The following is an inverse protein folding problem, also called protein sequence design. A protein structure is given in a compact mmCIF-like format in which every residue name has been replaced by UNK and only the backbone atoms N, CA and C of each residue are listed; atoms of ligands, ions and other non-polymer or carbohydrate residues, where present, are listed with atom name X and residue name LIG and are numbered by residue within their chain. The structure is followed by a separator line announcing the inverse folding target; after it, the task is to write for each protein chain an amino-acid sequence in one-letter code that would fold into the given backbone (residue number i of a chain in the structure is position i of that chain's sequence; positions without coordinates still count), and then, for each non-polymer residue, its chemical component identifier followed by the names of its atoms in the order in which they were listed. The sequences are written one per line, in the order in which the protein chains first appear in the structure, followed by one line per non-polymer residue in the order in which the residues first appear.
data_IF_434524141510
#
_entry.id   IF_434524141510
#
_cell.length_a   1.000
_cell.length_b   1.000
_cell.length_c   1.000
_cell.angle_alpha   90.00
_cell.angle_beta   90.00
_cell.angle_gamma   90.00
#
_symmetry.space_group_name_H-M   'P 1'
#
loop_
_entity.id
_entity.type
_entity.pdbx_description
1 polymer ?
#
# COMPACT_ATOMS: atom_id res chain seq x y z
N UNK A 1 33.91 -13.97 -19.68
CA UNK A 1 33.39 -12.84 -18.86
C UNK A 1 34.47 -12.05 -17.73
N UNK A 2 34.29 -10.93 -17.68
CA UNK A 2 35.08 -9.79 -16.96
C UNK A 2 34.49 -9.58 -15.79
N UNK A 3 34.47 -9.35 -15.13
CA UNK A 3 33.34 -8.45 -13.79
C UNK A 3 34.21 -7.64 -12.75
N UNK A 4 33.32 -6.54 -12.12
CA UNK A 4 34.05 -5.59 -11.29
C UNK A 4 33.33 -6.08 -10.05
N UNK A 5 33.64 -6.53 -8.96
CA UNK A 5 32.63 -6.68 -7.40
C UNK A 5 32.84 -5.53 -6.95
N UNK A 6 31.81 -5.00 -6.45
CA UNK A 6 31.12 -3.50 -5.38
C UNK A 6 30.95 -3.84 -4.12
N UNK A 7 31.84 -3.57 -2.94
CA UNK A 7 31.92 -3.75 -1.86
C UNK A 7 33.30 -4.56 -1.14
N UNK A 8 34.28 -4.39 -0.81
CA UNK A 8 35.44 -4.94 -0.33
C UNK A 8 35.34 -5.72 1.46
N UNK A 9 33.83 -6.03 2.07
CA UNK A 9 33.47 -6.19 2.89
C UNK A 9 33.45 -7.77 2.95
N UNK A 10 33.15 -8.32 4.35
CA UNK A 10 32.93 -9.94 5.00
C UNK A 10 32.32 -10.38 3.44
N UNK A 11 31.43 -9.92 3.35
CA UNK A 11 30.31 -11.27 2.02
C UNK A 11 31.16 -10.96 0.86
N UNK A 12 31.43 -10.52 0.09
CA UNK A 12 32.55 -10.11 -0.67
C UNK A 12 33.53 -11.43 -0.74
N UNK A 13 34.13 -11.45 0.57
CA UNK A 13 35.08 -12.78 0.82
C UNK A 13 34.03 -14.05 1.03
N UNK A 14 33.22 -13.87 1.80
CA UNK A 14 32.53 -14.87 1.44
C UNK A 14 32.14 -15.57 -0.08
N UNK A 15 31.76 -14.61 -0.85
CA UNK A 15 31.86 -15.00 -2.61
C UNK A 15 32.44 -15.72 -3.36
N UNK A 16 34.13 -14.96 -2.55
CA UNK A 16 35.25 -15.76 -2.79
C UNK A 16 35.31 -17.27 -2.49
N UNK A 17 35.46 -17.24 -1.15
CA UNK A 17 36.17 -18.14 -0.06
C UNK A 17 35.50 -19.58 -0.69
N UNK A 18 34.28 -19.23 -0.74
CA UNK A 18 33.41 -20.00 -1.28
C UNK A 18 33.03 -20.56 -2.65
N UNK A 19 33.65 -19.78 -3.64
CA UNK A 19 33.60 -20.12 -4.80
C UNK A 19 32.40 -20.23 -5.35
N UNK A 20 31.77 -19.14 -4.64
CA UNK A 20 30.58 -18.59 -5.67
C UNK A 20 30.83 -17.75 -6.71
N UNK A 21 31.93 -16.74 -6.33
CA UNK A 21 32.60 -15.78 -7.39
C UNK A 21 33.89 -16.28 -7.88
N UNK A 22 34.17 -16.64 -9.37
CA UNK A 22 35.77 -16.96 -9.63
C UNK A 22 36.48 -15.94 -9.70
N UNK A 23 37.58 -15.95 -8.77
CA UNK A 23 38.64 -14.80 -8.64
C UNK A 23 39.47 -14.80 -10.07
N UNK A 24 39.07 -15.70 -11.29
CA UNK A 24 39.42 -15.20 -12.72
C UNK A 24 39.01 -14.52 -12.88
N UNK A 25 37.70 -14.24 -13.30
CA UNK A 25 36.64 -13.45 -13.97
C UNK A 25 36.87 -12.42 -13.52
N UNK A 26 36.81 -11.75 -12.03
CA UNK A 26 37.04 -10.63 -10.99
C UNK A 26 38.21 -9.72 -12.21
N UNK A 27 38.04 -8.69 -12.61
CA UNK A 27 38.95 -7.97 -12.92
C UNK A 27 39.29 -6.94 -12.17
N UNK A 28 38.94 -6.43 -10.45
CA UNK A 28 39.24 -5.70 -9.92
C UNK A 28 37.87 -5.61 -8.74
N UNK A 29 37.99 -4.46 -8.41
CA UNK A 29 37.15 -4.66 -6.62
C UNK A 29 37.12 -2.99 -6.54
N UNK A 30 35.23 -2.47 -6.42
CA UNK A 30 34.89 -0.61 -6.20
C UNK A 30 34.67 -0.92 -4.71
N UNK A 31 35.25 -0.06 -4.11
CA UNK A 31 34.69 0.98 -2.52
C UNK A 31 35.08 2.28 -2.35
N UNK A 32 34.55 2.29 -1.50
CA UNK A 32 34.27 4.08 -1.20
C UNK A 32 35.64 4.20 -0.06
N UNK A 33 36.10 3.29 0.59
CA UNK A 33 37.27 3.27 1.65
C UNK A 33 38.48 3.81 0.65
N UNK A 34 39.07 4.42 0.89
CA UNK A 34 40.20 5.21 -0.05
C UNK A 34 41.49 4.50 0.76
N UNK A 35 41.23 3.86 1.53
CA UNK A 35 42.66 3.56 2.14
C UNK A 35 42.59 1.75 1.15
N UNK A 36 41.78 1.18 0.62
CA UNK A 36 41.61 0.23 0.56
C UNK A 36 42.52 0.18 -1.37
N UNK A 37 43.48 -0.07 -1.50
CA UNK A 37 43.99 -0.29 -2.68
C UNK A 37 44.54 -1.75 -3.31
N UNK A 38 44.12 -2.55 -2.77
CA UNK A 38 44.24 -4.07 -2.96
C UNK A 38 43.23 -4.83 -2.17
N UNK A 39 42.62 -5.69 -2.86
CA UNK A 39 41.66 -6.69 -2.25
C UNK A 39 41.90 -8.20 -2.92
N UNK A 40 41.78 -9.07 -2.39
CA UNK A 40 42.23 -10.57 -3.27
C UNK A 40 43.47 -10.43 -4.51
N UNK A 41 44.32 -9.90 -4.16
CA UNK A 41 45.92 -9.48 -4.70
C UNK A 41 45.18 -8.97 -6.35
N UNK A 42 44.21 -8.26 -6.25
CA UNK A 42 43.51 -7.59 -7.43
C UNK A 42 43.25 -5.71 -7.22
N UNK A 43 43.69 -4.41 -7.97
CA UNK A 43 42.99 -3.49 -7.50
C UNK A 43 41.79 -3.06 -7.36
N UNK A 44 41.35 -1.92 -6.08
CA UNK A 44 40.17 -1.72 -5.69
C UNK A 44 40.21 0.06 -6.39
N UNK A 45 39.35 0.25 -7.06
CA UNK A 45 38.92 0.94 -7.75
C UNK A 45 38.42 2.47 -7.12
N UNK A 46 38.19 3.46 -6.73
CA UNK A 46 37.47 4.89 -6.40
C UNK A 46 36.01 4.77 -7.70
N UNK A 47 34.89 4.55 -6.89
CA UNK A 47 33.87 4.82 -7.58
C UNK A 47 33.67 5.56 -9.10
N UNK A 48 34.73 6.85 -8.65
CA UNK A 48 34.77 8.00 -9.78
C UNK A 48 36.11 7.34 -10.89
N UNK A 49 36.94 6.40 -10.38
CA UNK A 49 37.92 5.89 -11.18
C UNK A 49 37.15 4.31 -12.23
N UNK A 50 35.53 4.32 -12.60
CA UNK A 50 35.16 3.36 -13.31
C UNK A 50 35.15 3.71 -14.35
N UNK A 51 34.73 4.74 -14.99
CA UNK A 51 34.52 5.49 -16.32
C UNK A 51 35.89 4.90 -16.88
N UNK A 52 36.92 4.91 -16.67
CA UNK A 52 38.23 4.47 -17.22
C UNK A 52 38.02 2.76 -17.81
N UNK A 53 37.58 2.02 -17.16
CA UNK A 53 37.02 0.67 -17.44
C UNK A 53 35.87 -0.01 -18.08
N UNK A 54 35.27 1.23 -18.64
CA UNK A 54 34.14 0.81 -19.42
C UNK A 54 33.96 -0.54 -20.53
N UNK A 55 34.89 -0.10 -20.97
CA UNK A 55 34.99 -1.23 -22.09
C UNK A 55 36.04 -3.14 -21.51
N UNK A 56 36.51 -2.97 -20.51
CA UNK A 56 37.36 -3.45 -19.67
C UNK A 56 36.63 -4.81 -19.23
N UNK A 57 34.84 -4.08 -18.49
CA UNK A 57 33.74 -5.09 -17.65
C UNK A 57 33.15 -5.62 -18.64
N UNK A 58 32.31 -6.38 -18.47
CA UNK A 58 31.16 -7.12 -18.41
C UNK A 58 30.02 -6.17 -17.55
N UNK A 59 30.32 -6.66 -16.34
CA UNK A 59 29.21 -6.68 -14.98
C UNK A 59 29.99 -5.96 -14.15
N UNK A 60 28.91 -5.11 -13.39
CA UNK A 60 29.35 -4.52 -12.11
C UNK A 60 28.51 -5.26 -11.20
N UNK A 61 29.04 -6.36 -10.21
CA UNK A 61 27.92 -7.33 -8.98
C UNK A 61 28.18 -6.68 -7.93
N UNK A 62 27.35 -5.77 -7.19
CA UNK A 62 27.32 -5.03 -6.17
C UNK A 62 27.03 -6.71 -4.69
N UNK A 63 28.02 -6.66 -3.96
CA UNK A 63 27.97 -8.07 -2.87
C UNK A 63 27.53 -7.37 -1.22
N UNK A 64 27.06 -6.51 -1.55
CA UNK A 64 26.48 -5.88 -0.30
C UNK A 64 25.03 -6.07 0.16
N UNK A 65 24.55 -6.46 1.36
CA UNK A 65 23.33 -7.14 1.63
C UNK A 65 21.98 -6.43 2.42
N UNK A 66 22.55 -4.83 2.40
CA UNK A 66 21.62 -3.77 3.00
C UNK A 66 21.00 -3.13 2.67
N UNK A 67 20.12 -2.88 2.01
CA UNK A 67 18.74 -1.90 1.13
C UNK A 67 19.39 -0.53 1.18
N UNK A 68 19.34 -0.18 1.96
CA UNK A 68 19.91 1.50 2.31
C UNK A 68 21.34 1.56 1.51
N UNK A 69 22.29 0.86 1.79
CA UNK A 69 23.67 0.92 1.02
C UNK A 69 23.50 -0.12 -0.48
N UNK A 70 22.80 -0.52 -0.76
CA UNK A 70 22.20 -0.75 -2.64
C UNK A 70 21.48 0.02 -2.87
N UNK A 71 20.67 1.12 -2.33
CA UNK A 71 19.97 1.84 -3.15
C UNK A 71 21.10 3.34 -2.82
N UNK A 72 22.14 3.39 -1.72
CA UNK A 72 22.82 4.45 -2.33
C UNK A 72 24.42 4.10 -2.98
N UNK A 73 24.32 2.68 -3.30
CA UNK A 73 25.23 2.76 -4.35
C UNK A 73 25.04 2.59 -5.97
N UNK A 74 22.94 2.63 -5.78
CA UNK A 74 22.46 2.58 -7.26
C UNK A 74 22.88 3.68 -7.69
N UNK A 75 22.57 4.56 -6.79
CA UNK A 75 22.16 6.47 -6.74
C UNK A 75 23.49 6.69 -7.57
N UNK A 76 24.76 6.56 -6.83
CA UNK A 76 25.94 6.54 -6.43
C UNK A 76 26.45 6.63 -8.08
N UNK A 77 25.64 5.41 -8.79
CA UNK A 77 26.53 4.62 -9.39
C UNK A 77 25.62 5.19 -11.28
N UNK A 78 24.46 5.79 -10.71
CA UNK A 78 23.31 6.69 -11.95
C UNK A 78 23.90 8.31 -12.25
N UNK A 79 24.71 8.58 -11.08
CA UNK A 79 25.03 10.00 -10.80
C UNK A 79 25.72 10.04 -11.95
N UNK A 80 27.10 8.11 -11.71
CA UNK A 80 28.25 8.86 -12.50
C UNK A 80 28.00 8.27 -14.07
N UNK A 81 26.50 7.92 -14.44
CA UNK A 81 26.72 7.97 -16.03
C UNK A 81 26.80 6.40 -15.93
N UNK A 82 26.35 5.40 -15.41
CA UNK A 82 26.76 4.26 -15.68
C UNK A 82 25.46 3.34 -16.24
N UNK A 83 25.56 2.82 -16.82
CA UNK A 83 24.34 1.69 -18.12
C UNK A 83 23.85 0.68 -16.96
N UNK A 84 22.68 0.97 -16.42
CA UNK A 84 21.69 0.24 -15.51
C UNK A 84 21.63 -1.41 -16.01
N UNK A 85 22.02 -1.46 -16.76
CA UNK A 85 21.47 -2.84 -17.64
C UNK A 85 23.62 -3.86 -16.93
N UNK A 86 24.56 -3.08 -17.27
CA UNK A 86 25.86 -3.59 -16.35
C UNK A 86 25.51 -4.06 -14.92
N UNK A 87 25.05 -3.47 -14.55
CA UNK A 87 25.23 -3.23 -12.94
C UNK A 87 24.20 -4.30 -12.03
N UNK A 88 24.75 -5.61 -11.55
CA UNK A 88 24.16 -6.71 -11.01
C UNK A 88 23.65 -6.51 -9.24
N UNK A 89 23.01 -6.79 -8.49
CA UNK A 89 22.90 -7.07 -7.26
C UNK A 89 22.59 -8.56 -7.01
N UNK A 90 23.47 -9.35 -6.04
CA UNK A 90 23.22 -10.25 -5.63
C UNK A 90 22.48 -10.39 -4.80
N UNK A 91 21.74 -9.50 -3.75
CA UNK A 91 21.20 -9.38 -2.45
C UNK A 91 19.59 -8.15 -2.76
N UNK A 92 18.89 -8.18 -2.53
CA UNK A 92 17.86 -6.67 -2.89
C UNK A 92 17.90 -6.53 -4.22
N UNK A 93 18.21 -7.54 -4.93
CA UNK A 93 17.85 -6.93 -6.58
C UNK A 93 16.21 -6.71 -6.90
N UNK A 94 15.78 -6.34 -5.78
CA UNK A 94 14.06 -6.20 -6.05
C UNK A 94 14.00 -4.97 -5.29
N UNK A 95 13.36 -4.07 -5.52
CA UNK A 95 12.81 -2.37 -5.10
C UNK A 95 11.39 -3.12 -3.88
N UNK A 96 11.98 -2.42 -2.99
CA UNK A 96 10.70 -2.56 -1.72
C UNK A 96 9.98 -1.56 -2.78
N UNK A 97 9.17 -1.23 -3.32
CA UNK A 97 8.12 -0.37 -3.13
C UNK A 97 6.76 -0.85 -2.19
N UNK A 98 5.88 -0.50 -1.86
CA UNK A 98 4.92 -0.58 -0.73
C UNK A 98 4.04 -2.15 -0.56
N UNK A 99 4.37 -1.98 -2.18
CA UNK A 99 4.08 -3.74 -2.05
C UNK A 99 4.18 -4.09 -3.98
N UNK A 100 4.88 -5.05 -3.92
CA UNK A 100 5.32 -5.74 -4.93
C UNK A 100 7.27 -5.73 -5.48
N UNK A 101 7.91 -6.82 -5.17
CA UNK A 101 8.90 -6.97 -5.43
C UNK A 101 8.86 -6.93 -7.49
N UNK A 102 9.56 -5.68 -7.78
CA UNK A 102 9.62 -5.49 -8.92
C UNK A 102 11.00 -5.94 -9.18
N UNK A 103 11.09 -6.84 -10.04
CA UNK A 103 12.46 -7.85 -9.68
C UNK A 103 13.66 -7.03 -11.10
N UNK A 104 14.42 -5.80 -11.02
CA UNK A 104 15.05 -5.56 -11.82
C UNK A 104 15.96 -5.99 -12.50
N UNK A 105 16.39 -7.40 -12.48
CA UNK A 105 17.24 -7.97 -13.06
C UNK A 105 17.37 -9.22 -13.90
N UNK A 106 17.95 -9.64 -14.51
CA UNK A 106 18.13 -11.22 -15.25
C UNK A 106 18.53 -12.19 -14.50
N UNK A 107 17.80 -13.31 -13.76
CA UNK A 107 18.73 -14.25 -13.27
C UNK A 107 18.97 -15.06 -14.30
N UNK A 108 18.47 -15.22 -15.22
CA UNK A 108 19.59 -15.98 -16.36
C UNK A 108 21.08 -15.43 -16.11
N UNK A 109 21.20 -13.99 -16.06
CA UNK A 109 22.80 -14.00 -16.34
C UNK A 109 23.36 -13.99 -14.99
N UNK A 110 22.84 -13.59 -13.57
CA UNK A 110 23.28 -14.60 -12.65
C UNK A 110 23.70 -16.11 -12.40
N UNK A 111 23.07 -16.41 -13.09
CA UNK A 111 22.70 -18.07 -13.24
C UNK A 111 24.22 -18.73 -14.25
N UNK A 112 24.21 -17.70 -15.29
CA UNK A 112 25.32 -17.96 -16.03
C UNK A 112 26.65 -16.94 -15.86
N UNK A 113 26.97 -16.41 -14.83
CA UNK A 113 28.12 -16.43 -13.93
C UNK A 113 28.52 -16.69 -13.01
N UNK A 114 27.37 -17.52 -12.90
CA UNK A 114 28.01 -18.24 -11.40
C UNK A 114 26.17 -19.26 -10.98
N UNK A 115 26.39 -20.54 -11.55
CA UNK A 115 25.30 -21.88 -10.92
C UNK A 115 25.43 -21.69 -9.56
N UNK A 116 26.64 -21.89 -8.72
CA UNK A 116 26.67 -22.54 -7.45
C UNK A 116 25.91 -20.74 -6.61
N UNK A 117 26.22 -19.23 -7.25
CA UNK A 117 25.77 -18.05 -6.39
C UNK A 117 24.48 -18.40 -6.93
N UNK A 118 24.14 -18.46 -7.93
CA UNK A 118 22.35 -18.64 -8.49
C UNK A 118 21.39 -19.58 -7.43
N UNK A 119 21.84 -20.90 -7.13
CA UNK A 119 21.02 -21.83 -6.34
C UNK A 119 21.62 -21.63 -5.09
N UNK A 120 22.43 -21.54 -4.45
CA UNK A 120 22.60 -21.59 -3.12
C UNK A 120 22.61 -20.26 -2.32
N UNK A 121 22.36 -18.73 -2.83
CA UNK A 121 21.96 -17.75 -1.76
C UNK A 121 20.74 -16.87 -3.25
N UNK A 122 20.67 -17.14 -4.69
CA UNK A 122 19.77 -15.73 -5.34
C UNK A 122 18.04 -16.41 -5.09
N UNK A 123 18.43 -17.77 -5.80
CA UNK A 123 17.01 -18.69 -5.82
C UNK A 123 16.31 -18.56 -4.14
N UNK A 124 17.12 -18.91 -3.08
CA UNK A 124 16.63 -19.15 -1.77
C UNK A 124 16.05 -17.90 -1.27
N UNK A 125 16.59 -16.76 -1.33
CA UNK A 125 16.56 -15.58 -1.08
C UNK A 125 15.56 -14.81 -1.90
N UNK A 126 15.02 -15.32 -3.22
CA UNK A 126 13.81 -14.80 -4.13
C UNK A 126 12.81 -15.64 -3.12
N UNK A 127 13.13 -17.43 -2.64
CA UNK A 127 12.00 -17.74 -2.30
C UNK A 127 11.35 -17.26 -0.94
N UNK A 128 12.29 -16.86 -0.16
CA UNK A 128 12.10 -15.93 0.92
C UNK A 128 11.36 -14.94 0.76
N UNK A 129 11.74 -13.87 -0.05
CA UNK A 129 11.08 -13.03 -0.76
C UNK A 129 9.38 -12.69 -0.96
N UNK A 130 9.31 -14.41 -2.11
CA UNK A 130 7.91 -14.70 -2.26
C UNK A 130 7.55 -14.86 -0.99
N UNK A 131 7.68 -15.80 -0.34
CA UNK A 131 7.27 -15.82 0.71
C UNK A 131 6.82 -14.73 2.17
N UNK A 132 7.25 -14.02 1.68
CA UNK A 132 7.37 -12.98 2.67
C UNK A 132 6.00 -11.96 2.67
N UNK A 133 5.68 -11.91 0.76
CA UNK A 133 4.49 -11.60 0.56
C UNK A 133 3.48 -12.29 0.25
N UNK A 134 3.60 -13.43 0.84
CA UNK A 134 2.55 -14.51 0.76
C UNK A 134 2.25 -14.59 2.51
N UNK A 135 2.98 -13.48 3.51
CA UNK A 135 2.43 -13.52 4.78
C UNK A 135 2.10 -12.22 5.21
N UNK A 136 2.62 -11.18 4.09
CA UNK A 136 2.22 -9.61 4.29
C UNK A 136 0.32 -9.38 3.50
N UNK A 137 0.22 -10.53 2.95
CA UNK A 137 -1.20 -10.55 1.98
C UNK A 137 -2.32 -11.69 2.03
N UNK A 138 -3.60 -11.45 1.64
CA UNK A 138 -3.81 -13.15 2.10
C UNK A 138 -3.60 -13.72 0.75
N UNK A 139 -3.21 -15.28 1.06
CA UNK A 139 -2.91 -15.96 0.49
C UNK A 139 -4.13 -16.25 -0.84
N UNK A 140 -5.14 -16.33 -0.72
CA UNK A 140 -6.09 -16.37 -1.47
C UNK A 140 -6.02 -15.30 -3.04
N UNK A 141 -5.13 -14.01 -2.80
CA UNK A 141 -4.80 -13.18 -3.87
C UNK A 141 -4.01 -13.91 -4.75
N UNK A 142 -3.84 -14.94 -4.91
CA UNK A 142 -2.78 -15.48 -5.85
C UNK A 142 -3.30 -16.52 -6.53
N UNK A 143 -4.81 -16.26 -5.94
CA UNK A 143 -5.58 -17.32 -7.36
C UNK A 143 -7.06 -16.60 -7.71
N UNK A 144 -7.07 -15.58 -6.57
CA UNK A 144 -8.57 -14.76 -7.17
C UNK A 144 -7.95 -13.89 -7.69
N UNK A 145 -9.19 -14.87 -8.96
CA UNK A 145 -9.06 -13.69 -10.80
C UNK A 145 -10.11 -12.31 -10.48
N UNK A 146 -11.03 -11.88 -9.38
CA UNK A 146 -11.41 -10.83 -8.97
C UNK A 146 -11.42 -9.69 -8.55
N UNK A 147 -10.08 -10.25 -7.99
CA UNK A 147 -9.38 -8.72 -6.81
C UNK A 147 -8.98 -7.68 -8.12
N UNK A 148 -9.00 -6.87 -7.79
CA UNK A 148 -8.40 -5.32 -8.77
C UNK A 148 -7.53 -4.57 -7.73
N UNK A 149 -7.36 -4.80 -7.06
CA UNK A 149 -6.64 -3.97 -5.72
C UNK A 149 -5.07 -4.21 -6.28
N UNK A 150 -3.97 -3.66 -6.37
CA UNK A 150 -3.23 -3.85 -6.92
C UNK A 150 -3.27 -4.29 -8.21
N UNK A 151 -3.96 -3.99 -9.23
CA UNK A 151 -4.02 -4.51 -10.77
C UNK A 151 -4.07 -2.97 -11.23
N UNK A 152 -3.37 -3.37 -12.65
CA UNK A 152 -4.68 -2.21 -13.31
C UNK A 152 -3.76 -0.76 -13.12
N UNK A 153 -4.95 -0.16 -12.99
CA UNK A 153 -4.60 1.35 -12.58
C UNK A 153 -4.46 1.73 -10.93
N UNK A 154 -5.11 0.60 -10.16
CA UNK A 154 -4.72 0.26 -8.99
C UNK A 154 -3.26 -0.51 -8.38
N UNK A 155 -2.43 -0.56 -9.22
CA UNK A 155 -1.51 -1.12 -9.53
C UNK A 155 -0.36 -0.10 -8.27
N UNK A 156 -0.27 1.01 -8.98
CA UNK A 156 1.31 2.07 -8.60
C UNK A 156 0.61 2.43 -7.13
N UNK A 157 -0.72 2.59 -6.84
CA UNK A 157 -1.04 3.65 -5.68
C UNK A 157 -0.25 3.02 -4.22
N UNK A 158 0.67 3.51 -3.92
CA UNK A 158 1.46 3.19 -2.75
C UNK A 158 -0.06 2.78 -1.07
N UNK A 159 -0.42 3.85 -1.83
CA UNK A 159 -1.34 3.47 -0.66
C UNK A 159 -2.53 2.62 -0.32
N UNK A 160 -2.45 1.75 -0.95
CA UNK A 160 -3.61 0.32 -1.31
C UNK A 160 -2.43 -0.21 -0.27
N UNK A 161 -1.33 -0.10 -0.15
CA UNK A 161 -0.60 -1.19 0.40
C UNK A 161 -0.42 -0.73 1.80
N UNK A 162 -0.33 0.30 2.35
CA UNK A 162 -0.25 0.80 3.81
C UNK A 162 -1.71 0.51 4.57
N UNK A 163 -2.78 0.41 3.48
CA UNK A 163 -4.14 -0.04 4.51
C UNK A 163 -4.87 -1.22 3.78
N UNK A 164 -3.82 -2.17 3.18
CA UNK A 164 -4.25 -3.40 2.66
C UNK A 164 -5.40 -4.18 3.05
N UNK A 165 -5.14 -4.42 4.42
CA UNK A 165 -6.29 -5.21 5.35
C UNK A 165 -7.60 -4.60 4.76
N UNK A 166 -8.01 -3.19 4.87
CA UNK A 166 -8.93 -2.47 4.77
C UNK A 166 -9.92 -2.96 3.44
N UNK A 167 -8.95 -2.89 2.83
CA UNK A 167 -9.52 -2.36 0.79
C UNK A 167 -9.58 -4.21 0.60
N UNK A 168 -8.82 -4.76 1.09
CA UNK A 168 -9.02 -6.23 0.64
C UNK A 168 -10.07 -6.56 1.23
N UNK A 169 -10.16 -6.62 2.49
CA UNK A 169 -11.75 -7.19 3.10
C UNK A 169 -12.37 -6.93 2.90
N UNK A 170 -12.70 -5.59 2.09
CA UNK A 170 -13.86 -4.92 0.91
C UNK A 170 -14.18 -5.35 -0.02
N UNK A 171 -12.98 -5.89 -0.36
CA UNK A 171 -13.11 -6.70 -1.60
C UNK A 171 -13.74 -7.87 -1.63
N UNK A 172 -13.20 -8.70 -0.42
CA UNK A 172 -14.03 -10.05 -0.86
C UNK A 172 -15.35 -9.79 0.23
N UNK A 173 -15.40 -8.95 1.04
CA UNK A 173 -17.24 -8.44 0.88
C UNK A 173 -17.56 -8.32 0.12
N UNK A 174 -17.85 -7.47 -0.80
CA UNK A 174 -18.27 -7.18 -1.87
C UNK A 174 -18.70 -8.65 -2.98
N UNK A 175 -17.90 -9.53 -2.45
CA UNK A 175 -17.60 -10.24 -3.61
C UNK A 175 -19.10 -11.66 -2.58
N UNK A 176 -18.63 -11.60 -1.51
CA UNK A 176 -20.02 -11.98 -0.42
C UNK A 176 -20.98 -11.41 -1.02
N UNK A 177 -21.12 -10.10 -0.96
CA UNK A 177 -22.38 -9.27 -0.87
C UNK A 177 -23.16 -9.96 -2.45
N UNK A 178 -22.33 -9.85 -3.48
CA UNK A 178 -22.62 -10.20 -5.06
C UNK A 178 -23.20 -11.68 -4.92
N UNK A 179 -22.25 -12.81 -4.27
CA UNK A 179 -22.57 -13.83 -3.91
C UNK A 179 -24.18 -14.38 -4.06
N UNK A 180 -24.66 -13.74 -2.12
CA UNK A 180 -25.44 -13.62 -1.65
C UNK A 180 -26.93 -12.61 -2.37
N UNK A 181 -26.25 -12.28 -3.35
CA UNK A 181 -27.36 -11.36 -4.49
C UNK A 181 -28.31 -10.73 -3.07
N UNK A 182 -27.36 -9.85 -2.35
CA UNK A 182 -27.93 -8.94 -1.82
C UNK A 182 -28.32 -7.46 -2.41
N UNK A 183 -29.34 -7.28 -2.56
CA UNK A 183 -30.12 -5.67 -2.95
C UNK A 183 -29.88 -4.72 -2.03
N UNK A 184 -29.80 -3.41 -2.92
CA UNK A 184 -29.29 -2.33 -2.03
C UNK A 184 -28.24 -1.57 -2.79
N UNK A 185 -28.35 0.05 -2.52
CA UNK A 185 -27.37 0.69 -2.79
C UNK A 185 -26.26 0.68 -2.01
N UNK A 186 -25.04 1.68 -2.24
CA UNK A 186 -23.67 1.40 -1.96
C UNK A 186 -23.43 2.61 -1.66
N UNK A 187 -22.60 3.02 -0.09
CA UNK A 187 -22.56 4.17 0.11
C UNK A 187 -21.00 4.57 0.56
N UNK A 188 -20.26 5.62 0.26
CA UNK A 188 -19.67 6.26 1.29
C UNK A 188 -19.67 7.60 1.62
N UNK A 189 -19.29 7.76 3.26
CA UNK A 189 -19.32 8.51 3.91
C UNK A 189 -18.24 9.45 4.20
N UNK A 190 -17.49 10.61 3.87
CA UNK A 190 -16.06 11.03 4.15
C UNK A 190 -15.07 10.34 2.72
N UNK A 191 -15.42 11.00 1.46
CA UNK A 191 -14.93 10.15 0.27
C UNK A 191 -13.81 10.64 0.10
N UNK A 192 -13.16 12.17 0.55
CA UNK A 192 -12.13 12.71 0.26
C UNK A 192 -11.70 13.08 -1.06
N UNK A 193 -10.82 12.05 -1.65
CA UNK A 193 -10.11 11.98 -2.81
C UNK A 193 -10.80 10.71 -3.72
N UNK A 194 -11.54 10.15 -3.02
CA UNK A 194 -12.19 9.29 -3.79
C UNK A 194 -11.69 8.09 -4.44
N UNK A 195 -10.45 7.45 -3.09
CA UNK A 195 -9.71 6.58 -3.40
C UNK A 195 -10.59 5.26 -3.49
N UNK A 196 -11.14 5.11 -2.16
CA UNK A 196 -12.11 4.41 -1.53
C UNK A 196 -13.56 3.72 -2.78
N UNK A 197 -13.68 4.70 -2.76
CA UNK A 197 -15.12 5.09 -4.13
C UNK A 197 -14.58 4.20 -5.10
N UNK A 198 -13.37 4.57 -5.56
CA UNK A 198 -13.10 4.44 -7.15
C UNK A 198 -13.45 2.27 -6.83
N UNK A 199 -12.57 2.09 -5.94
CA UNK A 199 -13.11 0.57 -5.76
C UNK A 199 -14.16 -0.01 -5.66
N UNK A 200 -15.27 0.71 -4.48
CA UNK A 200 -16.55 0.32 -4.70
C UNK A 200 -17.18 0.43 -5.73
N UNK A 201 -17.10 1.61 -6.49
CA UNK A 201 -17.47 1.68 -7.63
C UNK A 201 -17.15 0.40 -9.04
N UNK A 202 -15.79 0.28 -8.77
CA UNK A 202 -15.18 -1.08 -9.82
C UNK A 202 -16.21 -2.07 -9.12
N UNK A 203 -16.37 -2.57 -7.58
CA UNK A 203 -16.94 -4.01 -7.67
C UNK A 203 -18.76 -4.12 -7.57
N UNK A 204 -18.91 -2.83 -8.10
CA UNK A 204 -20.52 -2.61 -7.75
C UNK A 204 -20.81 -1.71 -8.75
N UNK A 205 -20.57 -2.31 -10.19
CA UNK A 205 -20.78 -1.31 -11.03
C UNK A 205 -22.59 -0.73 -11.87
N UNK A 206 -23.11 -1.80 -11.17
CA UNK A 206 -24.43 -1.37 -11.43
C UNK A 206 -25.25 -0.79 -10.90
N UNK A 207 -24.69 -1.03 -9.34
CA UNK A 207 -25.18 -0.40 -8.40
C UNK A 207 -25.35 1.42 -8.14
N UNK A 208 -25.88 1.99 -7.58
CA UNK A 208 -25.95 3.27 -7.12
C UNK A 208 -24.97 3.12 -6.33
N UNK A 209 -24.05 4.24 -6.28
CA UNK A 209 -23.08 4.51 -5.01
C UNK A 209 -23.18 5.75 -4.67
N UNK A 210 -23.65 5.95 -3.62
CA UNK A 210 -24.00 7.29 -3.20
C UNK A 210 -22.19 8.12 -2.09
N UNK A 211 -22.31 9.42 -2.64
CA UNK A 211 -20.90 10.09 -2.50
C UNK A 211 -21.38 11.15 -1.23
N UNK A 212 -20.82 10.68 0.05
CA UNK A 212 -21.35 11.87 0.62
C UNK A 212 -19.91 12.78 1.21
N UNK A 213 -19.54 14.26 1.21
CA UNK A 213 -18.82 14.77 0.94
C UNK A 213 -18.85 16.31 1.92
N UNK A 214 -18.09 16.77 2.52
CA UNK A 214 -18.07 18.17 2.54
C UNK A 214 -17.52 18.71 1.41
N UNK A 215 -16.88 18.51 1.05
CA UNK A 215 -15.31 19.14 0.13
C UNK A 215 -15.02 19.85 0.67
N UNK A 216 -14.95 20.28 1.85
CA UNK A 216 -14.71 22.00 2.83
C UNK A 216 -13.71 21.20 4.69
N UNK A 217 -13.77 19.95 4.56
CA UNK A 217 -13.02 19.66 5.19
C UNK A 217 -14.09 19.49 6.37
N UNK A 218 -13.53 19.67 7.99
CA UNK A 218 -14.60 19.48 9.01
C UNK A 218 -15.45 20.90 9.57
N UNK A 219 -16.44 20.46 9.92
CA UNK A 219 -17.30 21.10 10.68
C UNK A 219 -16.61 21.84 11.80
N UNK A 220 -16.21 23.25 11.62
CA UNK A 220 -15.45 23.92 12.50
C UNK A 220 -15.89 23.69 14.19
N UNK A 221 -16.95 23.64 14.81
CA UNK A 221 -17.28 23.72 15.84
C UNK A 221 -17.02 22.29 16.59
N UNK A 222 -17.03 21.18 15.59
CA UNK A 222 -17.10 19.55 15.99
C UNK A 222 -15.46 19.42 16.12
N UNK A 223 -14.41 19.79 15.25
CA UNK A 223 -13.42 20.13 15.24
C UNK A 223 -12.80 20.49 16.44
N UNK A 224 -12.85 21.36 16.78
CA UNK A 224 -12.51 22.52 18.28
C UNK A 224 -13.32 21.31 19.37
N UNK A 225 -14.39 20.64 19.42
CA UNK A 225 -14.52 19.82 20.76
C UNK A 225 -13.68 18.54 20.81
N UNK A 226 -13.42 18.26 19.71
CA UNK A 226 -12.73 16.77 19.36
C UNK A 226 -10.84 17.16 19.80
N UNK A 227 -10.72 18.61 19.36
CA UNK A 227 -9.59 19.11 19.54
C UNK A 227 -9.14 18.94 21.53
N UNK A 228 -10.12 20.05 21.96
CA UNK A 228 -10.35 20.51 23.41
C UNK A 228 -10.42 18.80 24.32
N UNK A 229 -11.01 17.30 23.73
CA UNK A 229 -11.11 16.03 23.93
C UNK A 229 -9.47 15.60 24.04
N UNK A 230 -8.22 16.37 23.29
CA UNK A 230 -7.03 15.67 22.99
C UNK A 230 -7.24 14.65 22.37
N UNK A 231 -8.77 14.84 21.10
CA UNK A 231 -8.57 13.10 20.52
C UNK A 231 -8.22 13.85 19.11
N UNK A 232 -7.34 15.13 19.03
CA UNK A 232 -6.89 15.13 17.26
C UNK A 232 -5.69 16.53 17.69
N UNK A 233 -4.97 16.22 16.65
CA UNK A 233 -3.74 16.94 16.66
C UNK A 233 -3.84 18.28 15.68
N UNK A 234 -3.01 19.69 16.30
CA UNK A 234 -2.54 20.60 15.37
C UNK A 234 -2.68 20.65 14.22
N UNK A 235 -3.61 20.79 13.19
CA UNK A 235 -3.04 21.24 11.73
C UNK A 235 -3.57 19.99 11.13
N UNK A 236 -3.94 19.08 11.72
CA UNK A 236 -4.86 17.25 10.82
C UNK A 236 -5.68 18.41 9.78
N UNK A 237 -7.05 19.39 10.10
CA UNK A 237 -7.41 19.68 9.04
C UNK A 237 -6.77 20.51 7.55
N UNK A 238 -5.80 21.18 7.73
CA UNK A 238 -4.91 21.59 6.68
C UNK A 238 -4.91 20.45 5.33
N UNK A 239 -5.07 19.18 5.84
CA UNK A 239 -4.58 17.82 4.76
C UNK A 239 -5.68 17.36 3.67
N UNK A 240 -7.22 18.36 4.51
CA UNK A 240 -8.33 17.44 3.92
C UNK A 240 -8.63 18.89 2.73
N UNK A 241 -8.28 19.81 2.79
CA UNK A 241 -8.66 21.49 2.09
C UNK A 241 -8.60 21.45 0.75
N UNK A 242 -8.07 20.16 0.09
CA UNK A 242 -7.68 20.33 -1.64
C UNK A 242 -8.29 19.22 -2.07
N UNK A 243 -9.49 19.13 -2.12
CA UNK A 243 -10.27 17.81 -2.88
C UNK A 243 -11.77 18.68 -3.57
N UNK A 244 -11.96 18.21 -4.42
CA UNK A 244 -13.19 18.73 -5.46
C UNK A 244 -14.03 17.40 -6.02
N UNK A 245 -15.41 17.53 -6.18
CA UNK A 245 -16.40 16.94 -6.88
C UNK A 245 -15.40 16.42 -8.10
N UNK A 246 -14.77 17.47 -8.93
CA UNK A 246 -14.40 16.79 -10.27
C UNK A 246 -13.25 15.84 -10.18
N UNK A 247 -12.73 16.00 -9.08
CA UNK A 247 -11.55 15.20 -9.20
C UNK A 247 -11.59 13.49 -8.43
N UNK A 248 -12.76 13.84 -7.52
CA UNK A 248 -13.29 12.64 -7.26
C UNK A 248 -14.33 11.82 -8.38
N UNK A 249 -14.83 12.41 -9.25
CA UNK A 249 -15.91 11.81 -10.34
C UNK A 249 -14.69 11.54 -11.34
N UNK A 250 -13.98 12.31 -11.89
CA UNK A 250 -12.73 11.66 -12.93
C UNK A 250 -11.77 10.39 -12.40
N UNK A 251 -11.96 9.70 -11.30
CA UNK A 251 -11.76 8.49 -10.54
C UNK A 251 -12.46 7.91 -10.80
N UNK A 252 -14.00 7.80 -11.02
CA UNK A 252 -15.02 7.09 -11.15
C UNK A 252 -14.87 5.91 -12.13
N UNK A 253 -14.94 5.03 -12.30
CA UNK A 253 -14.92 3.75 -13.49
C UNK A 253 -16.31 3.90 -14.66
N UNK A 254 -17.06 4.15 -13.27
CA UNK A 254 -18.61 3.78 -13.65
C UNK A 254 -19.08 5.44 -12.97
N UNK A 255 -18.90 6.37 -13.47
CA UNK A 255 -19.59 7.53 -12.94
C UNK A 255 -21.24 8.09 -12.96
N UNK A 256 -21.72 7.08 -14.01
CA UNK A 256 -22.99 7.52 -14.02
C UNK A 256 -24.00 6.80 -12.96
N UNK A 257 -22.90 6.29 -12.38
CA UNK A 257 -23.70 5.38 -11.05
C UNK A 257 -23.51 5.97 -9.71
N UNK A 258 -22.81 7.41 -9.89
CA UNK A 258 -22.62 7.97 -8.59
C UNK A 258 -23.20 8.84 -8.81
N UNK A 259 -24.06 9.08 -7.27
CA UNK A 259 -24.67 10.27 -6.81
C UNK A 259 -23.82 10.85 -6.08
N UNK A 260 -23.53 12.19 -6.13
CA UNK A 260 -22.88 12.99 -5.25
C UNK A 260 -23.67 13.69 -4.57
N UNK A 261 -23.45 13.64 -2.87
CA UNK A 261 -23.67 14.81 -1.80
C UNK A 261 -23.02 15.76 -1.51
N UNK A 262 -22.83 16.86 -2.18
CA UNK A 262 -21.76 17.93 -1.11
C UNK A 262 -22.69 18.30 -0.18
N UNK A 263 -22.18 18.79 0.69
CA UNK A 263 -22.29 19.05 2.19
C UNK A 263 -21.90 18.27 3.29
N UNK A 264 -21.97 19.10 4.51
CA UNK A 264 -21.99 18.26 5.69
C UNK A 264 -23.20 17.22 5.66
N UNK A 265 -22.33 16.06 6.36
CA UNK A 265 -23.32 15.12 7.04
C UNK A 265 -23.96 15.16 8.20
N UNK A 266 -25.68 15.23 8.74
CA UNK A 266 -26.50 14.72 7.74
C UNK A 266 -27.14 15.45 6.67
N UNK A 267 -26.56 17.18 6.70
CA UNK A 267 -27.33 18.15 6.36
C UNK A 267 -27.90 17.85 4.95
N UNK A 268 -26.79 17.32 4.29
CA UNK A 268 -26.45 16.92 2.70
C UNK A 268 -27.57 15.88 1.96
N UNK A 269 -27.98 14.64 3.05
CA UNK A 269 -29.17 14.19 2.40
C UNK A 269 -30.25 14.83 2.06
N UNK A 270 -31.00 13.95 0.96
CA UNK A 270 -32.02 14.11 0.28
C UNK A 270 -33.54 13.00 0.42
N UNK A 271 -34.07 13.64 -0.18
CA UNK A 271 -35.60 12.73 0.60
C UNK A 271 -35.52 11.67 -0.22
N UNK A 272 -34.80 11.74 -1.28
CA UNK A 272 -34.86 10.52 -2.36
C UNK A 272 -33.85 8.98 -1.52
N UNK A 273 -33.00 9.64 -0.37
CA UNK A 273 -32.11 8.40 -0.06
C UNK A 273 -32.76 8.59 1.60
N UNK A 274 -33.95 8.55 2.11
CA UNK A 274 -34.76 8.49 3.05
C UNK A 274 -35.50 7.37 2.76
N UNK A 275 -35.67 6.89 1.80
CA UNK A 275 -36.42 5.90 0.78
C UNK A 275 -35.49 4.25 0.58
N UNK A 276 -34.15 4.70 0.62
CA UNK A 276 -33.23 3.69 -0.33
C UNK A 276 -33.02 2.81 0.83
N UNK A 277 -32.56 2.08 0.45
CA UNK A 277 -31.67 0.34 1.11
C UNK A 277 -30.46 0.21 1.29
N UNK A 278 -29.38 -0.49 1.59
CA UNK A 278 -28.03 -0.17 1.40
C UNK A 278 -27.67 -1.90 1.96
N UNK A 279 -26.97 -1.97 0.66
CA UNK A 279 -26.17 -3.22 0.94
C UNK A 279 -24.62 -3.16 1.61
N UNK A 280 -24.02 -1.96 1.93
CA UNK A 280 -22.86 -1.67 1.64
C UNK A 280 -22.51 -0.14 2.41
N UNK A 281 -21.78 0.57 3.01
CA UNK A 281 -21.58 1.12 3.32
C UNK A 281 -19.98 1.47 4.20
N UNK A 282 -19.47 2.42 3.40
CA UNK A 282 -17.94 2.63 4.30
C UNK A 282 -18.27 4.50 5.14
N UNK A 283 -18.49 4.06 6.63
CA UNK A 283 -17.90 5.66 7.20
C UNK A 283 -16.88 5.94 7.31
N UNK A 284 -16.40 6.87 7.15
CA UNK A 284 -14.73 7.48 7.72
C UNK A 284 -14.69 9.22 7.44
N UNK A 285 -15.46 9.26 8.71
CA UNK A 285 -16.03 10.89 9.51
C UNK A 285 -15.16 11.45 10.61
N UNK A 286 -14.19 10.62 10.92
CA UNK A 286 -13.23 10.70 12.15
C UNK A 286 -14.03 10.76 13.28
N UNK A 287 -15.03 11.94 13.38
CA UNK A 287 -15.29 12.63 14.67
C UNK A 287 -16.72 11.71 15.61
N UNK A 288 -16.63 12.14 16.71
CA UNK A 288 -17.92 11.25 17.38
C UNK A 288 -19.37 11.32 16.72
N UNK A 289 -20.11 13.15 16.61
CA UNK A 289 -21.21 13.32 16.29
C UNK A 289 -21.53 13.02 14.77
N UNK A 290 -21.03 13.06 13.77
CA UNK A 290 -20.43 12.81 12.38
C UNK A 290 -20.77 11.20 12.35
N UNK A 291 -20.08 10.32 13.42
CA UNK A 291 -20.18 9.02 13.64
C UNK A 291 -21.57 9.19 13.50
N UNK A 292 -22.13 9.40 14.41
CA UNK A 292 -22.96 8.96 15.37
C UNK A 292 -24.23 9.07 14.38
N UNK A 293 -24.42 10.71 13.86
CA UNK A 293 -25.30 10.51 12.79
C UNK A 293 -25.24 9.71 12.15
N UNK A 294 -24.30 9.29 11.01
CA UNK A 294 -24.05 8.33 9.94
C UNK A 294 -24.71 6.76 10.55
N UNK A 295 -24.22 6.37 11.63
CA UNK A 295 -25.15 5.08 12.41
C UNK A 295 -26.52 5.12 12.41
N UNK A 296 -26.82 6.09 12.58
CA UNK A 296 -28.44 6.98 13.17
C UNK A 296 -29.10 7.03 11.36
N UNK A 297 -28.57 7.09 10.53
CA UNK A 297 -29.16 7.23 9.16
C UNK A 297 -29.08 5.97 8.53
N UNK A 298 -28.17 5.37 7.85
CA UNK A 298 -27.27 3.90 7.25
C UNK A 298 -28.03 2.87 8.58
N UNK A 299 -27.48 2.87 9.71
CA UNK A 299 -28.20 1.28 10.40
C UNK A 299 -29.70 0.73 9.82
N UNK A 300 -30.81 1.53 10.64
CA UNK A 300 -31.56 1.18 10.10
C UNK A 300 -32.05 0.84 8.60
N UNK A 301 -31.49 1.28 7.61
CA UNK A 301 -31.28 1.50 6.17
C UNK A 301 -30.65 0.12 5.80
N UNK A 302 -29.43 -0.58 6.05
CA UNK A 302 -28.91 -1.40 6.10
C UNK A 302 -30.08 -2.47 5.80
N UNK A 303 -29.53 -3.66 4.71
CA UNK A 303 -30.74 -4.56 4.36
C UNK A 303 -29.94 -5.53 5.66
N UNK A 304 -30.80 -6.58 5.81
CA UNK A 304 -30.66 -7.82 6.08
C UNK A 304 -29.48 -8.63 5.83
N UNK A 305 -28.19 -8.78 6.38
CA UNK A 305 -26.80 -9.32 6.27
C UNK A 305 -26.02 -8.39 5.63
N UNK A 306 -26.04 -6.92 4.92
CA UNK A 306 -25.80 -5.91 4.96
C UNK A 306 -24.57 -5.33 5.83
N UNK A 307 -23.41 -5.07 5.25
CA UNK A 307 -22.11 -4.29 5.77
C UNK A 307 -21.95 -2.99 6.05
N UNK A 308 -21.47 -2.60 7.52
CA UNK A 308 -21.12 -1.22 7.53
C UNK A 308 -19.47 -1.54 7.90
N UNK A 309 -18.79 -0.52 7.33
CA UNK A 309 -17.21 -0.55 7.70
C UNK A 309 -17.10 0.84 8.24
N UNK A 310 -17.08 1.07 9.28
CA UNK A 310 -16.39 2.09 9.83
C UNK A 310 -14.89 2.20 10.19
N UNK A 311 -14.59 3.31 9.67
CA UNK A 311 -12.98 3.57 9.70
C UNK A 311 -12.58 4.36 11.09
N UNK A 312 -11.23 4.04 11.15
CA UNK A 312 -10.96 4.77 12.91
C UNK A 312 -11.49 4.26 14.30
N UNK A 313 -12.34 3.48 14.28
CA UNK A 313 -12.70 2.67 15.43
C UNK A 313 -11.90 2.22 16.73
N UNK A 314 -10.52 1.71 15.79
CA UNK A 314 -9.56 1.59 16.95
C UNK A 314 -8.21 3.00 17.01
N UNK A 315 -8.46 3.80 15.89
CA UNK A 315 -7.50 4.67 15.68
C UNK A 315 -7.46 5.50 17.50
N UNK A 316 -5.89 5.16 18.00
CA UNK A 316 -5.39 5.46 19.10
C UNK A 316 -6.02 7.46 19.49
N UNK A 317 -5.61 8.02 17.56
CA UNK A 317 -5.99 9.75 17.81
C UNK A 317 -7.76 10.13 17.33
N UNK A 318 -8.40 8.97 17.87
CA UNK A 318 -9.71 9.22 16.97
C UNK A 318 -10.75 8.56 17.71
N UNK A 319 -10.39 8.43 19.29
CA UNK A 319 -11.53 8.11 20.06
C UNK A 319 -13.40 8.22 20.37
N UNK A 320 -13.19 9.20 19.73
CA UNK A 320 -14.40 10.17 19.46
C UNK A 320 -15.45 8.63 18.07
N UNK A 321 -15.05 8.26 17.57
CA UNK A 321 -15.40 6.79 16.36
C UNK A 321 -16.09 6.34 17.40
N UNK A 322 -15.09 5.40 18.31
CA UNK A 322 -15.96 4.11 19.79
C UNK A 322 -16.95 4.42 20.74
N UNK A 323 -16.81 6.27 20.80
CA UNK A 323 -17.73 6.78 21.88
C UNK A 323 -18.78 6.90 20.92
N UNK A 324 -18.84 7.02 19.83
CA UNK A 324 -20.39 7.10 18.89
C UNK A 324 -20.97 5.92 18.65
N UNK A 325 -20.33 4.78 18.91
CA UNK A 325 -21.06 3.03 18.58
C UNK A 325 -21.39 2.83 19.65
N UNK A 326 -20.84 3.12 20.84
CA UNK A 326 -21.33 2.81 22.36
C UNK A 326 -22.36 3.39 22.59
N UNK A 327 -22.54 4.62 22.21
CA UNK A 327 -23.76 5.96 22.61
C UNK A 327 -24.68 5.54 21.63
N UNK A 328 -24.44 5.03 20.51
CA UNK A 328 -25.79 4.38 19.46
C UNK A 328 -26.16 2.92 19.95
N UNK A 329 -25.72 2.00 20.33
CA UNK A 329 -26.23 1.25 21.17
C UNK A 329 -26.93 1.13 22.13
N UNK A 330 -25.98 2.04 23.45
CA UNK A 330 -26.71 2.54 24.12
C UNK A 330 -28.39 2.87 23.46
N UNK A 331 -28.02 3.95 23.56
CA UNK A 331 -29.47 4.75 22.99
C UNK A 331 -30.50 4.11 22.25
N UNK A 332 -30.01 3.44 21.49
CA UNK A 332 -30.87 2.64 21.18
C UNK A 332 -31.62 0.81 21.03
N UNK A 333 -30.87 0.30 22.36
CA UNK A 333 -31.00 -0.78 23.37
C UNK A 333 -31.04 -1.94 22.15
N UNK A 334 -29.88 -2.04 21.30
CA UNK A 334 -29.05 -2.94 20.61
C UNK A 334 -27.78 -2.94 20.51
N UNK A 335 -27.17 -4.37 20.28
CA UNK A 335 -25.77 -4.58 20.00
C UNK A 335 -25.50 -4.77 19.08
N UNK A 336 -24.60 -4.40 18.15
CA UNK A 336 -24.14 -4.63 16.74
C UNK A 336 -23.52 -6.11 16.65
N UNK A 337 -23.55 -6.80 15.66
CA UNK A 337 -22.54 -7.99 15.26
C UNK A 337 -21.21 -7.01 14.63
N UNK A 338 -19.91 -7.05 15.47
CA UNK A 338 -18.84 -6.70 15.71
C UNK A 338 -17.51 -7.52 15.49
N UNK A 339 -17.18 -7.47 14.04
CA UNK A 339 -15.79 -7.78 13.48
C UNK A 339 -14.85 -6.30 13.52
N UNK A 340 -13.64 -6.31 14.31
CA UNK A 340 -12.47 -5.21 14.32
C UNK A 340 -11.70 -5.96 12.94
N UNK A 341 -11.09 -4.93 12.51
CA UNK A 341 -9.60 -5.38 11.71
C UNK A 341 -8.48 -4.38 12.35
N UNK A 342 -7.21 -5.32 11.85
CA UNK A 342 -6.23 -4.71 12.30
C UNK A 342 -5.64 -4.26 10.84
N UNK A 343 -6.42 -3.10 10.43
CA UNK A 343 -5.83 -2.29 9.43
C UNK A 343 -5.44 -0.96 9.99
N UNK A 344 -4.93 -0.04 9.40
CA UNK A 344 -4.27 1.09 9.36
C UNK A 344 -4.91 1.79 10.61
N UNK A 345 -6.29 2.18 10.65
CA UNK A 345 -7.18 3.19 11.37
C UNK A 345 -7.69 2.26 12.38
N UNK A 346 -7.54 0.64 12.08
CA UNK A 346 -7.96 -0.17 12.88
C UNK A 346 -10.03 -0.40 12.70
N UNK A 347 -10.94 -0.28 11.56
CA UNK A 347 -12.05 -0.39 11.26
C UNK A 347 -12.53 -1.43 11.94
N UNK A 348 -13.59 -1.01 12.09
CA UNK A 348 -14.84 -1.85 12.75
C UNK A 348 -15.51 -2.44 11.19
N UNK A 349 -15.75 -3.37 11.07
CA UNK A 349 -17.53 -4.10 10.39
C UNK A 349 -18.37 -4.48 11.59
N UNK A 350 -19.67 -3.90 10.74
CA UNK A 350 -20.76 -3.81 11.66
C UNK A 350 -21.40 -4.75 10.19
N UNK A 351 -22.17 -5.76 11.34
CA UNK A 351 -23.34 -6.86 10.08
C UNK A 351 -24.50 -7.14 11.10
N UNK A 352 -25.58 -6.61 10.02
CA UNK A 352 -26.77 -6.27 10.63
C UNK A 352 -27.60 -7.70 10.13
#
# INVERSE_FOLDING_TARGET
MKILLWGCGERCQFFIKNKYLDLDIIIGFIDNNSNLTHFFGKKVYRPDEIYTLSEKYDFIIVTTNTYTVNSQILNQLEALGLPSDKILFIYNNYRITEKIYIKKQNDKLIKAISEELYYNIVEPEKLQVERLNDTLTCSFDLIDNQKIVGTGSLNNDLMYMKDYTRYRTFELTANEIENRKLEGAVAEVGVFRGMFAEIINLKFPDRKLYLFDSFESFKPEEYEKERESEYCEEGFKKVFENTSVDIVMKRMPYPDNCIVRKGFFPESIQEQEQNENFAFISIDVDFEESTYQCLSFFYPRLVKNGYIFLHDYNNRNLEGVKVAVNRYEADNKITFNKIPLCDEGGTLIIIK
#
